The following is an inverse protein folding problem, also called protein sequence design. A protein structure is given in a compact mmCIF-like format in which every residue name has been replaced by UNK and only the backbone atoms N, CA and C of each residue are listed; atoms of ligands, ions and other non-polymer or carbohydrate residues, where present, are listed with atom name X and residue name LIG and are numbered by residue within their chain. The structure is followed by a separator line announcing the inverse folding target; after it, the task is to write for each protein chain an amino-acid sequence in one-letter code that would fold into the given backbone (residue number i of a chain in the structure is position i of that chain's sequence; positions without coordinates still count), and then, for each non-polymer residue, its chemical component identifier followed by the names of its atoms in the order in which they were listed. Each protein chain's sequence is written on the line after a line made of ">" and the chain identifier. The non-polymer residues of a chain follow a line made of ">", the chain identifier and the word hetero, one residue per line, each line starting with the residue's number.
data_IF_819849339975
#
_entry.id   IF_819849339975
#
_cell.length_a   1.000
_cell.length_b   1.000
_cell.length_c   1.000
_cell.angle_alpha   90.00
_cell.angle_beta   90.00
_cell.angle_gamma   90.00
#
_symmetry.space_group_name_H-M   'P 1'
#
loop_
_entity.id
_entity.type
_entity.pdbx_description
1 polymer ?
#
# COMPACT_ATOMS: atom_id res chain seq x y z
N UNK A 1 17.14 -5.19 27.25
CA UNK A 1 18.43 -4.82 27.08
C UNK A 1 18.21 -3.50 26.52
N UNK A 2 19.28 -2.73 26.91
CA UNK A 2 19.79 -1.05 26.74
C UNK A 2 19.66 -1.08 25.64
N UNK A 3 18.66 0.40 24.93
CA UNK A 3 18.48 0.66 23.44
C UNK A 3 20.05 1.10 23.07
N UNK A 4 20.44 1.73 24.34
CA UNK A 4 22.31 2.15 23.79
C UNK A 4 22.90 0.92 24.21
N UNK A 5 23.74 0.34 22.80
CA UNK A 5 24.08 -0.82 23.60
C UNK A 5 25.81 -0.25 24.27
N UNK A 6 26.84 0.62 23.91
CA UNK A 6 27.85 1.21 24.07
C UNK A 6 27.53 1.92 25.96
N UNK A 7 28.58 1.17 26.56
CA UNK A 7 28.80 1.25 27.99
C UNK A 7 29.84 2.41 28.14
N UNK A 8 29.67 3.25 29.35
CA UNK A 8 30.49 4.48 29.75
C UNK A 8 32.63 4.46 29.46
N UNK A 9 32.67 3.19 29.22
CA UNK A 9 33.66 2.45 28.98
C UNK A 9 34.27 2.46 27.72
N UNK A 10 33.63 2.09 27.00
CA UNK A 10 33.03 2.21 25.56
C UNK A 10 33.65 3.38 25.06
N UNK A 11 32.47 3.98 25.36
CA UNK A 11 32.34 5.55 25.03
C UNK A 11 33.59 6.05 25.19
N UNK A 12 34.50 6.14 26.64
CA UNK A 12 35.43 6.68 26.81
C UNK A 12 36.81 6.36 26.30
N UNK A 13 36.81 5.13 25.49
CA UNK A 13 37.95 4.48 24.32
C UNK A 13 37.46 5.15 23.52
N UNK A 14 36.37 4.87 22.75
CA UNK A 14 36.00 5.94 21.39
C UNK A 14 36.74 7.36 20.97
N UNK A 15 36.06 7.61 22.25
CA UNK A 15 36.53 9.53 22.51
C UNK A 15 38.11 9.65 22.50
N UNK A 16 38.68 8.78 23.12
CA UNK A 16 39.84 8.90 23.68
C UNK A 16 40.43 8.33 21.98
N UNK A 17 40.36 7.33 21.15
CA UNK A 17 40.72 7.02 19.99
C UNK A 17 40.50 8.00 18.86
N UNK A 18 39.32 9.32 18.92
CA UNK A 18 39.47 9.98 18.00
C UNK A 18 39.95 11.22 18.63
N UNK A 19 40.64 11.38 19.79
CA UNK A 19 41.05 12.32 20.35
C UNK A 19 39.91 13.53 20.79
N UNK A 20 38.61 13.22 20.96
CA UNK A 20 37.19 14.41 21.51
C UNK A 20 37.51 13.97 23.07
N UNK A 21 36.90 15.54 23.72
CA UNK A 21 37.09 15.53 25.03
C UNK A 21 35.84 14.80 25.34
N UNK A 22 34.49 15.12 25.02
CA UNK A 22 33.28 14.86 24.96
C UNK A 22 32.61 14.76 24.21
N UNK A 23 31.16 14.11 24.44
CA UNK A 23 30.21 13.96 23.28
C UNK A 23 29.81 14.86 22.81
N UNK A 24 29.81 16.12 23.57
CA UNK A 24 29.32 17.26 23.04
C UNK A 24 29.83 18.34 22.21
N UNK A 25 31.68 18.29 21.80
CA UNK A 25 32.23 18.25 21.29
C UNK A 25 32.15 18.30 19.94
N UNK A 26 31.22 16.19 19.69
CA UNK A 26 31.36 16.05 18.09
C UNK A 26 29.97 16.81 17.22
N UNK A 27 29.51 17.47 18.27
CA UNK A 27 28.31 18.20 17.63
C UNK A 27 28.70 19.46 17.80
N UNK A 28 29.74 20.28 17.51
CA UNK A 28 30.58 21.62 17.90
C UNK A 28 29.88 22.66 15.93
N UNK A 29 29.74 21.68 14.95
CA UNK A 29 29.03 22.09 13.90
C UNK A 29 27.59 22.42 13.81
N UNK A 30 27.03 22.04 14.51
CA UNK A 30 25.58 22.47 14.82
C UNK A 30 25.82 23.87 14.96
N UNK A 31 25.39 24.78 14.57
CA UNK A 31 25.39 26.42 14.90
C UNK A 31 23.93 26.71 16.23
N UNK A 32 24.61 27.62 16.95
CA UNK A 32 23.81 27.31 18.61
C UNK A 32 22.64 27.86 18.77
N UNK A 33 22.40 28.51 17.39
CA UNK A 33 20.92 29.02 17.36
C UNK A 33 20.01 27.82 16.95
N UNK A 34 20.20 26.87 16.09
CA UNK A 34 19.67 25.51 15.81
C UNK A 34 19.75 24.68 17.27
N UNK A 35 20.16 24.79 17.91
CA UNK A 35 20.52 23.75 19.04
C UNK A 35 18.88 24.03 19.53
N UNK A 36 17.94 23.03 20.23
CA UNK A 36 17.07 22.88 20.94
C UNK A 36 17.99 22.85 22.50
N UNK A 37 17.02 23.81 23.24
CA UNK A 37 16.68 23.91 24.98
C UNK A 37 16.82 22.41 25.53
N UNK A 38 15.74 21.39 24.94
CA UNK A 38 15.24 20.35 25.26
C UNK A 38 13.65 19.81 25.01
N UNK A 39 13.44 19.14 25.17
CA UNK A 39 12.05 18.41 24.75
C UNK A 39 10.99 18.19 25.82
N UNK A 40 10.91 19.84 26.18
CA UNK A 40 9.63 20.15 27.11
C UNK A 40 8.36 19.14 27.08
N UNK A 41 8.29 19.26 25.73
CA UNK A 41 6.90 18.39 25.69
C UNK A 41 6.36 16.93 25.56
N UNK A 42 7.95 16.14 25.87
CA UNK A 42 8.18 14.86 25.58
C UNK A 42 8.14 14.29 27.02
N UNK A 43 7.08 13.47 27.67
CA UNK A 43 7.12 12.92 29.49
C UNK A 43 8.57 12.48 29.96
N UNK A 44 9.02 11.83 31.35
CA UNK A 44 9.48 11.33 31.69
C UNK A 44 10.04 10.15 31.14
N UNK A 45 10.87 9.45 31.25
CA UNK A 45 10.65 8.24 30.12
C UNK A 45 10.50 7.33 31.51
N UNK A 46 9.58 5.83 30.83
CA UNK A 46 9.21 5.03 31.84
C UNK A 46 9.94 3.77 31.38
N UNK A 47 10.12 2.49 32.50
CA UNK A 47 10.54 1.25 32.13
C UNK A 47 9.36 0.20 31.17
N UNK A 48 10.40 -0.35 30.69
CA UNK A 48 9.56 -1.52 30.07
C UNK A 48 8.10 -2.09 29.99
N UNK A 49 8.16 -2.09 31.56
CA UNK A 49 6.84 -2.36 32.66
C UNK A 49 5.98 -2.00 32.32
N UNK A 50 6.27 -0.56 32.86
CA UNK A 50 5.80 0.71 32.68
C UNK A 50 4.77 1.64 31.47
N UNK A 51 5.56 1.22 30.28
CA UNK A 51 5.01 1.15 28.66
C UNK A 51 3.88 0.33 28.67
N UNK A 52 4.61 -1.26 28.72
CA UNK A 52 3.72 -2.27 28.48
C UNK A 52 2.35 -2.03 29.10
N UNK A 53 2.28 -2.05 30.37
CA UNK A 53 0.88 -1.73 31.40
C UNK A 53 0.03 -0.71 30.33
N UNK A 54 0.88 0.64 30.43
CA UNK A 54 0.24 1.93 29.72
C UNK A 54 -0.27 1.20 28.37
N UNK A 55 0.33 0.61 27.05
CA UNK A 55 0.23 0.49 25.94
C UNK A 55 -1.40 -0.43 25.92
N UNK A 56 -1.17 -1.69 27.05
CA UNK A 56 -2.51 -2.51 27.31
C UNK A 56 -3.71 -1.84 27.73
N UNK A 57 -3.66 -1.03 28.88
CA UNK A 57 -4.84 -0.19 29.35
C UNK A 57 -5.64 1.02 27.93
N UNK A 58 -4.41 1.33 26.93
CA UNK A 58 -5.08 2.06 25.69
C UNK A 58 -5.54 1.04 25.28
N UNK A 59 -5.38 0.06 24.65
CA UNK A 59 -5.59 -0.35 23.62
C UNK A 59 -6.77 -2.14 24.25
N UNK A 60 -7.46 -1.75 25.82
CA UNK A 60 -8.83 -2.12 25.66
C UNK A 60 -10.00 -1.18 25.82
N UNK A 61 -8.94 0.32 25.53
CA UNK A 61 -10.42 1.18 25.95
C UNK A 61 -10.74 1.22 24.45
N UNK A 62 -10.43 0.77 23.28
CA UNK A 62 -10.93 0.71 22.03
C UNK A 62 -11.62 -0.44 21.60
N UNK A 63 -12.03 -1.37 22.49
CA UNK A 63 -12.27 -2.71 22.59
C UNK A 63 -12.59 -3.22 21.03
N UNK A 64 -13.44 -4.76 20.92
CA UNK A 64 -13.10 -4.96 19.71
C UNK A 64 -14.66 -5.75 19.70
N UNK A 65 -15.13 -5.32 18.61
CA UNK A 65 -16.84 -5.16 18.28
C UNK A 65 -16.55 -6.48 17.09
N UNK A 66 -17.70 -6.87 16.53
CA UNK A 66 -17.65 -7.66 15.45
C UNK A 66 -17.74 -6.50 14.37
N UNK A 67 -17.20 -6.95 13.57
CA UNK A 67 -17.23 -5.80 12.09
C UNK A 67 -17.06 -6.37 11.16
N UNK A 68 -18.55 -5.65 10.03
CA UNK A 68 -18.99 -6.49 9.34
C UNK A 68 -19.02 -4.84 7.84
N UNK A 69 -18.50 -4.16 8.19
CA UNK A 69 -18.24 -2.69 7.32
C UNK A 69 -17.76 -3.09 5.67
N UNK A 70 -16.99 -3.88 6.12
CA UNK A 70 -16.11 -4.28 4.32
C UNK A 70 -15.29 -3.69 4.04
N UNK A 71 -15.74 -2.99 2.86
CA UNK A 71 -14.74 -2.15 2.69
C UNK A 71 -13.63 -2.32 2.15
N UNK A 72 -13.00 -3.09 1.73
CA UNK A 72 -11.25 -3.10 1.44
C UNK A 72 -10.59 -3.54 3.01
N UNK A 73 -11.00 -3.68 3.42
CA UNK A 73 -11.03 -4.49 5.74
C UNK A 73 -11.69 -5.74 5.69
N UNK A 74 -11.56 -6.81 5.78
CA UNK A 74 -12.18 -7.60 6.06
C UNK A 74 -11.55 -8.85 6.77
N UNK A 75 -12.32 -9.12 8.38
CA UNK A 75 -11.82 -9.82 9.47
C UNK A 75 -11.81 -11.10 8.91
N UNK A 76 -10.51 -12.01 9.30
CA UNK A 76 -10.46 -13.08 8.29
C UNK A 76 -9.23 -13.71 9.61
N UNK A 77 -9.36 -15.77 9.46
CA UNK A 77 -8.50 -16.12 10.56
C UNK A 77 -6.76 -16.10 10.20
N UNK A 78 -5.81 -15.39 11.02
CA UNK A 78 -5.13 -15.11 10.76
C UNK A 78 -4.32 -17.01 11.52
N UNK A 79 -3.49 -17.50 10.73
CA UNK A 79 -3.15 -18.78 11.60
C UNK A 79 -1.66 -18.42 12.42
N UNK A 80 -1.57 -19.28 13.68
CA UNK A 80 -0.94 -18.69 15.04
C UNK A 80 0.61 -18.70 13.96
N UNK A 81 1.14 -19.88 13.23
CA UNK A 81 2.13 -19.60 12.77
C UNK A 81 2.76 -18.46 12.22
N UNK A 82 1.87 -17.74 11.76
CA UNK A 82 1.54 -16.06 10.89
C UNK A 82 2.48 -15.13 12.16
N UNK A 83 2.11 -15.43 13.50
CA UNK A 83 2.42 -14.61 14.29
C UNK A 83 3.81 -15.11 15.20
N UNK A 84 3.90 -16.40 15.16
CA UNK A 84 5.32 -16.78 14.92
C UNK A 84 6.70 -17.02 14.39
N UNK A 85 6.20 -16.38 12.60
CA UNK A 85 6.90 -15.73 12.14
C UNK A 85 6.85 -13.94 12.01
N UNK A 86 6.42 -13.17 12.59
CA UNK A 86 6.33 -12.01 11.85
C UNK A 86 7.30 -11.12 13.73
N UNK A 87 7.03 -11.91 14.32
CA UNK A 87 7.90 -11.90 16.11
C UNK A 87 9.23 -12.06 15.62
N UNK A 88 9.56 -12.61 15.03
CA UNK A 88 11.01 -13.49 14.48
C UNK A 88 12.23 -11.85 14.00
N UNK A 89 13.45 -12.14 14.79
CA UNK A 89 14.37 -10.75 14.63
C UNK A 89 14.65 -10.92 12.92
N UNK A 90 14.98 -12.38 12.41
CA UNK A 90 15.21 -12.95 11.42
C UNK A 90 14.81 -12.26 10.27
N UNK A 91 13.28 -11.83 10.82
CA UNK A 91 12.27 -11.85 9.45
C UNK A 91 12.06 -10.39 9.31
N UNK A 92 12.45 -9.33 10.77
CA UNK A 92 11.43 -8.17 10.70
C UNK A 92 12.79 -7.22 10.95
N UNK A 93 14.07 -7.59 11.58
CA UNK A 93 15.39 -6.81 11.20
C UNK A 93 15.89 -6.62 10.07
N UNK A 94 15.87 -7.77 9.26
CA UNK A 94 16.57 -7.54 7.87
C UNK A 94 15.69 -6.42 7.11
N UNK A 95 16.89 -5.24 6.11
CA UNK A 95 16.15 -4.33 5.33
C UNK A 95 16.12 -5.15 3.96
N UNK A 96 16.15 -4.45 3.19
CA UNK A 96 15.69 -4.86 1.69
C UNK A 96 16.96 -5.69 0.92
N UNK A 97 16.91 -6.45 0.68
CA UNK A 97 17.52 -7.38 0.02
C UNK A 97 18.60 -7.00 -0.94
N UNK A 98 19.62 -6.09 -0.65
CA UNK A 98 20.40 -5.54 -1.62
C UNK A 98 21.79 -6.62 -2.02
N UNK A 99 21.94 -7.47 -0.70
CA UNK A 99 22.81 -8.18 -0.87
C UNK A 99 22.32 -9.91 -1.16
N UNK A 100 22.16 -10.42 -2.55
CA UNK A 100 21.43 -10.98 -2.87
C UNK A 100 21.84 -12.55 -2.15
N UNK A 101 23.21 -12.99 -1.97
CA UNK A 101 23.65 -13.76 -2.06
C UNK A 101 23.04 -13.92 -0.13
N UNK A 102 22.90 -12.84 0.59
CA UNK A 102 22.56 -12.69 1.80
C UNK A 102 21.32 -12.86 2.32
N UNK A 103 20.76 -13.11 1.04
CA UNK A 103 18.81 -12.54 1.63
C UNK A 103 17.93 -13.57 0.44
N UNK A 104 18.79 -14.97 0.22
CA UNK A 104 18.08 -15.78 -0.44
C UNK A 104 16.77 -16.16 0.26
N UNK A 105 16.83 -16.43 1.96
CA UNK A 105 15.51 -16.98 2.35
C UNK A 105 14.27 -15.68 1.86
N UNK A 106 14.49 -14.60 1.87
CA UNK A 106 13.48 -13.49 1.72
C UNK A 106 13.66 -13.43 0.23
N UNK A 107 14.57 -13.00 -0.70
CA UNK A 107 13.72 -13.47 -2.23
C UNK A 107 13.03 -14.30 -2.26
N UNK A 108 13.43 -15.76 -1.95
CA UNK A 108 12.59 -17.05 -2.11
C UNK A 108 11.09 -16.17 -1.99
N UNK A 109 11.01 -15.71 -0.45
CA UNK A 109 9.98 -15.48 -0.06
C UNK A 109 8.99 -14.62 -1.08
N UNK A 110 9.77 -13.57 -1.94
CA UNK A 110 9.20 -12.97 -2.71
C UNK A 110 8.78 -13.35 -3.64
N UNK A 111 9.32 -14.17 -4.18
CA UNK A 111 9.29 -14.74 -5.58
C UNK A 111 7.90 -15.52 -4.94
N UNK A 112 7.59 -16.27 -4.13
CA UNK A 112 6.19 -17.03 -3.86
C UNK A 112 5.07 -16.06 -4.01
N UNK A 113 5.50 -15.23 -3.40
CA UNK A 113 4.31 -14.32 -3.27
C UNK A 113 3.70 -13.90 -4.48
N UNK A 114 5.11 -13.77 -5.40
CA UNK A 114 4.78 -13.17 -7.00
C UNK A 114 3.90 -13.99 -8.15
N UNK A 115 4.93 -15.20 -7.65
CA UNK A 115 4.00 -16.58 -8.45
C UNK A 115 2.79 -16.91 -8.24
N UNK A 116 2.22 -16.71 -6.78
CA UNK A 116 0.94 -16.98 -6.22
C UNK A 116 0.08 -15.63 -6.75
N UNK A 117 0.72 -14.11 -6.75
CA UNK A 117 -0.01 -13.29 -7.30
C UNK A 117 -0.23 -13.68 -8.76
N UNK A 118 0.57 -13.71 -9.60
CA UNK A 118 0.51 -14.00 -10.67
C UNK A 118 -0.91 -15.44 -11.70
N UNK A 119 -0.30 -16.07 -10.49
CA UNK A 119 -1.46 -17.53 -10.64
C UNK A 119 -3.10 -17.75 -10.15
N UNK A 120 -3.15 -16.42 -9.15
CA UNK A 120 -4.57 -15.88 -8.92
C UNK A 120 -4.89 -14.43 -9.35
N UNK A 121 -4.48 -14.19 -10.08
CA UNK A 121 -4.53 -12.89 -11.15
C UNK A 121 -4.36 -13.22 -12.72
N UNK A 122 -4.35 -14.74 -13.13
CA UNK A 122 -4.13 -14.74 -14.51
C UNK A 122 -3.14 -13.58 -15.48
N UNK A 123 -2.14 -13.08 -14.18
CA UNK A 123 -1.36 -12.13 -14.77
C UNK A 123 0.44 -12.37 -15.44
N UNK A 124 0.94 -12.09 -16.70
CA UNK A 124 2.19 -12.26 -16.65
C UNK A 124 2.76 -12.08 -15.66
N UNK A 125 2.89 -10.80 -14.95
CA UNK A 125 4.09 -10.53 -13.84
C UNK A 125 3.50 -9.71 -12.85
N UNK A 126 4.29 -9.71 -11.75
CA UNK A 126 3.55 -9.38 -10.43
C UNK A 126 4.71 -8.80 -9.57
N UNK A 127 4.87 -7.52 -9.28
CA UNK A 127 5.98 -7.21 -8.40
C UNK A 127 5.89 -7.66 -6.82
N UNK A 128 6.74 -6.89 -5.68
CA UNK A 128 6.94 -7.50 -4.90
C UNK A 128 5.90 -6.76 -3.49
N UNK A 129 5.08 -6.31 -3.98
CA UNK A 129 4.05 -5.81 -3.25
C UNK A 129 3.62 -4.28 -3.81
N UNK A 130 2.92 -3.47 -3.13
CA UNK A 130 3.07 -1.65 -3.08
C UNK A 130 2.18 -1.73 -1.80
N UNK A 131 2.06 -0.53 -1.07
CA UNK A 131 2.06 0.42 0.16
C UNK A 131 0.63 -0.12 0.57
N UNK A 132 -0.09 -0.06 -0.51
CA UNK A 132 -1.80 -0.29 -0.11
C UNK A 132 -2.97 -0.47 -1.75
N UNK A 133 -3.90 -1.05 -1.43
CA UNK A 133 -5.09 -1.11 -2.82
C UNK A 133 -4.87 0.46 -3.40
N UNK A 134 -4.96 1.56 -2.78
CA UNK A 134 -5.42 2.75 -2.61
C UNK A 134 -4.19 3.60 -4.10
N UNK A 135 -3.02 3.15 -3.21
CA UNK A 135 -1.82 3.66 -3.80
C UNK A 135 -1.21 3.18 -5.30
N UNK A 136 -1.94 1.43 -4.52
CA UNK A 136 -1.68 0.25 -5.96
C UNK A 136 -2.17 1.26 -7.08
N UNK A 137 -3.73 1.55 -6.84
CA UNK A 137 -4.60 1.81 -8.10
C UNK A 137 -3.58 2.89 -8.69
N UNK A 138 -3.49 4.34 -7.88
CA UNK A 138 -3.10 5.51 -8.39
C UNK A 138 -1.44 4.26 -9.31
N UNK A 139 -0.45 3.72 -8.74
CA UNK A 139 0.22 3.43 -9.97
C UNK A 139 -0.06 2.61 -11.37
N UNK A 140 -1.24 1.79 -10.74
CA UNK A 140 -1.84 1.20 -12.02
C UNK A 140 -2.35 2.03 -13.35
N UNK A 141 -2.96 3.38 -12.77
CA UNK A 141 -3.38 4.27 -13.69
C UNK A 141 -2.12 5.44 -14.25
N UNK A 142 -1.28 5.37 -13.50
CA UNK A 142 0.14 6.37 -14.11
C UNK A 142 0.68 5.06 -15.04
N UNK A 143 0.87 3.81 -14.68
CA UNK A 143 1.22 2.73 -15.87
C UNK A 143 0.46 2.44 -17.22
N UNK A 144 -0.93 2.73 -17.57
CA UNK A 144 -1.97 2.61 -18.40
C UNK A 144 -1.72 3.56 -19.32
N UNK A 145 -1.44 4.60 -18.29
CA UNK A 145 -1.29 6.59 -19.05
C UNK A 145 0.03 6.44 -20.03
N UNK A 146 1.67 5.64 -19.33
CA UNK A 146 2.27 5.48 -19.70
C UNK A 146 2.41 4.55 -21.02
N UNK A 147 1.71 3.08 -20.65
CA UNK A 147 1.78 2.29 -21.57
C UNK A 147 0.72 2.43 -22.48
N UNK A 148 -0.13 2.71 -22.85
CA UNK A 148 -1.11 3.06 -24.04
C UNK A 148 -0.32 3.86 -25.03
N UNK A 149 0.40 3.25 -26.06
CA UNK A 149 0.90 4.14 -27.02
C UNK A 149 0.06 4.49 -27.99
N UNK A 150 -0.94 4.19 -27.79
CA UNK A 150 -1.44 4.45 -29.13
C UNK A 150 -2.73 5.95 -28.59
N UNK A 151 -2.96 5.96 -27.38
CA UNK A 151 -3.63 6.84 -26.83
C UNK A 151 -2.42 8.13 -25.93
N UNK A 152 -3.33 9.50 -26.73
CA UNK A 152 -2.46 10.77 -26.54
C UNK A 152 -3.12 11.52 -25.14
N UNK A 153 -4.43 10.43 -24.56
CA UNK A 153 -5.27 11.49 -23.72
C UNK A 153 -4.56 10.84 -22.56
N UNK A 154 -4.44 11.58 -21.45
CA UNK A 154 -4.70 11.50 -20.30
C UNK A 154 -5.76 11.10 -19.01
N UNK A 155 -6.73 11.09 -19.57
CA UNK A 155 -8.17 10.71 -19.25
C UNK A 155 -8.52 9.42 -18.98
N UNK A 156 -8.84 9.07 -17.91
CA UNK A 156 -8.96 7.93 -17.44
C UNK A 156 -10.31 7.39 -16.43
N UNK A 157 -11.33 6.44 -17.35
CA UNK A 157 -12.70 6.49 -16.80
C UNK A 157 -12.40 5.47 -15.28
N UNK A 158 -13.02 6.01 -14.16
CA UNK A 158 -13.10 5.17 -12.60
C UNK A 158 -14.78 5.40 -12.73
N UNK A 159 -15.20 3.93 -11.92
CA UNK A 159 -16.58 3.99 -11.65
C UNK A 159 -16.50 4.74 -10.55
N UNK A 160 -17.67 5.13 -10.41
CA UNK A 160 -18.30 5.65 -8.72
C UNK A 160 -17.94 4.50 -8.08
N UNK A 161 -18.71 3.11 -8.47
CA UNK A 161 -18.39 2.04 -7.21
C UNK A 161 -17.11 1.72 -6.66
N UNK A 162 -15.85 2.30 -7.71
CA UNK A 162 -14.76 1.88 -6.61
C UNK A 162 -14.42 2.89 -5.40
N UNK A 163 -13.87 1.89 -4.15
CA UNK A 163 -13.31 2.59 -3.28
C UNK A 163 -13.44 4.23 -2.75
N UNK A 164 -14.23 5.06 -2.48
CA UNK A 164 -14.27 6.39 -2.62
C UNK A 164 -12.72 6.67 -1.39
N UNK A 165 -12.12 6.03 -0.97
CA UNK A 165 -11.09 6.72 -0.24
C UNK A 165 -9.67 6.39 -1.52
N UNK A 166 -9.74 4.80 -2.58
CA UNK A 166 -8.92 4.73 -3.67
C UNK A 166 -9.39 5.58 -4.39
N UNK A 167 -10.23 6.16 -4.85
CA UNK A 167 -10.57 7.32 -5.88
C UNK A 167 -9.67 8.37 -5.42
N UNK A 168 -10.03 8.79 -4.09
CA UNK A 168 -9.52 10.13 -3.63
C UNK A 168 -7.97 10.35 -3.62
N UNK A 169 -7.19 9.18 -3.15
CA UNK A 169 -6.22 8.61 -2.84
C UNK A 169 -5.58 9.19 -4.59
N UNK A 170 -5.92 7.95 -5.60
CA UNK A 170 -5.65 8.18 -6.91
C UNK A 170 -5.42 9.59 -7.38
N UNK A 171 -6.63 10.23 -7.11
CA UNK A 171 -6.87 11.74 -7.45
C UNK A 171 -5.67 12.95 -7.15
N UNK A 172 -5.86 12.56 -6.14
CA UNK A 172 -3.87 13.14 -5.26
C UNK A 172 -2.87 12.87 -5.52
N UNK A 173 -2.45 12.00 -5.76
CA UNK A 173 -1.60 11.38 -6.51
C UNK A 173 -1.10 11.24 -8.35
N UNK A 174 -2.10 11.40 -8.74
CA UNK A 174 -2.62 11.82 -10.33
C UNK A 174 -2.65 13.15 -11.03
N UNK A 175 -3.34 14.13 -10.05
CA UNK A 175 -4.07 14.98 -10.13
C UNK A 175 -2.70 15.92 -11.02
N UNK A 176 -1.53 16.23 -10.16
CA UNK A 176 -0.59 17.35 -10.15
C UNK A 176 0.05 16.86 -11.60
N UNK A 177 -0.01 15.57 -12.10
CA UNK A 177 0.74 14.81 -13.63
C UNK A 177 -0.31 15.44 -14.69
N UNK A 178 -1.39 16.08 -14.53
CA UNK A 178 -3.03 16.40 -15.83
C UNK A 178 -3.57 14.82 -16.02
N UNK A 179 -3.36 14.09 -15.03
CA UNK A 179 -4.16 13.02 -15.39
C UNK A 179 -5.61 13.32 -14.85
N UNK A 180 -6.44 13.05 -15.64
CA UNK A 180 -8.17 13.48 -15.39
C UNK A 180 -8.93 12.02 -15.40
N UNK A 181 -9.11 11.88 -13.81
CA UNK A 181 -10.37 10.77 -13.41
C UNK A 181 -11.97 11.33 -14.16
N UNK A 182 -12.15 10.25 -14.82
CA UNK A 182 -13.80 10.60 -15.53
C UNK A 182 -14.10 9.86 -14.31
N UNK A 183 -14.94 10.63 -13.83
CA UNK A 183 -15.96 8.97 -13.08
C UNK A 183 -17.46 9.00 -14.40
N UNK A 184 -17.80 7.85 -13.72
CA UNK A 184 -18.66 7.04 -14.62
C UNK A 184 -19.79 7.02 -13.57
N UNK A 185 -21.44 6.89 -13.84
CA UNK A 185 -22.47 6.82 -12.75
C UNK A 185 -22.56 5.20 -12.27
N UNK A 186 -23.05 5.16 -11.94
CA UNK A 186 -23.91 3.25 -11.24
C UNK A 186 -25.46 3.65 -10.89
N UNK A 187 -25.86 2.73 -11.61
CA UNK A 187 -27.28 2.20 -11.24
C UNK A 187 -27.24 2.47 -9.60
N UNK A 188 -28.54 3.31 -9.02
CA UNK A 188 -28.76 4.04 -7.43
C UNK A 188 -29.17 2.59 -6.93
N UNK A 189 -29.79 1.86 -8.08
CA UNK A 189 -30.93 0.69 -7.27
C UNK A 189 -30.18 -0.42 -7.27
N UNK A 190 -29.24 -0.87 -8.45
CA UNK A 190 -28.23 -2.09 -8.61
C UNK A 190 -26.73 -1.87 -8.45
N UNK A 191 -26.43 -1.00 -7.67
CA UNK A 191 -25.33 -0.90 -7.42
C UNK A 191 -23.85 -1.06 -8.44
N UNK A 192 -24.62 -1.33 -9.02
CA UNK A 192 -22.83 -1.41 -10.34
C UNK A 192 -22.95 -0.29 -11.46
N UNK A 193 -22.24 -0.49 -12.48
CA UNK A 193 -21.80 0.64 -13.37
C UNK A 193 -22.62 -0.27 -14.79
N UNK A 194 -23.25 0.74 -15.10
CA UNK A 194 -24.02 0.16 -16.28
C UNK A 194 -22.95 0.37 -17.73
N UNK A 195 -22.82 -0.68 -18.09
CA UNK A 195 -22.18 -0.33 -19.44
C UNK A 195 -22.47 0.42 -20.57
N UNK A 196 -23.66 0.79 -20.49
CA UNK A 196 -24.52 1.40 -21.22
C UNK A 196 -24.43 3.52 -21.24
N UNK A 197 -23.42 3.46 -19.77
CA UNK A 197 -22.65 4.59 -19.31
C UNK A 197 -21.72 5.30 -19.98
N UNK A 198 -20.79 3.91 -21.03
CA UNK A 198 -19.59 4.17 -21.98
C UNK A 198 -20.11 4.24 -23.50
N UNK A 199 -21.38 4.37 -23.54
CA UNK A 199 -21.50 4.80 -25.20
C UNK A 199 -21.45 6.17 -25.36
N UNK A 200 -21.28 7.16 -24.69
CA UNK A 200 -20.93 8.48 -24.91
C UNK A 200 -19.86 8.80 -24.87
N UNK A 201 -18.18 7.64 -24.63
CA UNK A 201 -16.88 7.58 -24.64
C UNK A 201 -16.59 7.25 -26.37
N UNK A 202 -17.59 6.63 -26.52
CA UNK A 202 -17.32 5.51 -27.57
C UNK A 202 -16.39 6.81 -28.85
N UNK A 203 -15.02 5.93 -29.35
CA UNK A 203 -14.28 7.20 -30.30
C UNK A 203 -13.74 7.97 -29.60
N UNK A 204 -13.84 8.59 -28.43
CA UNK A 204 -13.21 9.12 -27.60
C UNK A 204 -11.86 8.93 -27.59
N UNK A 205 -10.61 9.69 -27.45
CA UNK A 205 -9.50 8.93 -26.85
C UNK A 205 -9.25 9.55 -25.51
N UNK A 206 -9.07 7.65 -24.67
CA UNK A 206 -9.28 7.46 -23.39
C UNK A 206 -7.92 6.62 -23.12
N UNK A 207 -6.94 6.75 -21.98
CA UNK A 207 -6.01 5.89 -21.91
C UNK A 207 -6.74 4.56 -20.95
N UNK A 208 -7.30 4.97 -20.31
CA UNK A 208 -7.81 3.46 -19.62
C UNK A 208 -9.29 3.50 -18.65
N UNK A 209 -9.46 2.75 -18.78
CA UNK A 209 -11.01 1.81 -17.63
C UNK A 209 -10.74 0.99 -16.21
N UNK A 210 -11.40 2.07 -14.96
CA UNK A 210 -10.94 1.08 -14.09
C UNK A 210 -11.85 0.26 -13.90
N UNK A 211 -11.69 -1.10 -13.69
CA UNK A 211 -13.31 -1.85 -13.43
C UNK A 211 -13.11 -2.24 -11.78
N UNK A 212 -13.66 -2.57 -10.86
CA UNK A 212 -13.70 -2.94 -9.82
C UNK A 212 -14.79 -4.27 -9.05
N UNK A 213 -13.78 -5.76 -8.67
CA UNK A 213 -14.27 -6.54 -8.66
C UNK A 213 -14.18 -7.71 -7.78
N UNK A 214 -15.26 -7.86 -6.84
CA UNK A 214 -16.46 -6.95 -6.63
C UNK A 214 -16.51 -5.73 -6.32
N UNK A 215 -17.57 -4.67 -6.23
CA UNK A 215 -17.21 -2.97 -6.12
C UNK A 215 -17.33 -3.04 -5.18
N UNK A 216 -17.65 -1.51 -4.47
CA UNK A 216 -17.59 -1.01 -3.19
C UNK A 216 -18.39 -1.24 -2.96
N UNK A 217 -19.94 -1.87 -2.92
CA UNK A 217 -20.82 -2.39 -2.97
C UNK A 217 -21.41 -3.79 -2.60
N UNK A 218 -20.34 -4.19 -3.11
CA UNK A 218 -20.57 -5.88 -2.70
C UNK A 218 -20.81 -6.30 -4.42
N UNK A 219 -21.50 -5.68 -5.19
CA UNK A 219 -22.02 -5.97 -6.02
C UNK A 219 -21.00 -6.47 -7.45
N UNK A 220 -21.30 -7.80 -8.32
CA UNK A 220 -20.53 -8.06 -9.19
C UNK A 220 -20.81 -7.40 -10.14
N UNK A 221 -20.00 -6.70 -11.13
CA UNK A 221 -19.69 -5.37 -12.51
C UNK A 221 -19.83 -6.51 -13.33
N UNK A 222 -20.41 -6.53 -14.40
CA UNK A 222 -20.04 -6.75 -16.31
C UNK A 222 -19.10 -6.50 -16.72
N UNK A 223 -17.95 -7.15 -16.15
CA UNK A 223 -16.55 -7.15 -16.31
C UNK A 223 -16.54 -7.22 -17.56
N UNK A 224 -17.19 -8.71 -18.23
CA UNK A 224 -16.45 -8.84 -19.82
C UNK A 224 -17.10 -7.94 -20.81
N UNK A 225 -18.55 -7.26 -20.77
CA UNK A 225 -18.91 -6.37 -21.39
C UNK A 225 -18.29 -4.63 -21.29
N UNK A 226 -17.45 -4.70 -19.65
CA UNK A 226 -16.90 -3.12 -19.87
C UNK A 226 -15.55 -3.53 -20.30
N UNK A 227 -15.00 -4.41 -20.40
CA UNK A 227 -13.14 -4.96 -20.75
C UNK A 227 -13.56 -5.22 -22.42
N UNK A 228 -14.57 -5.97 -23.10
CA UNK A 228 -14.77 -5.85 -24.46
C UNK A 228 -14.95 -4.16 -25.19
N UNK A 229 -15.57 -2.95 -24.47
CA UNK A 229 -15.96 -2.41 -24.71
C UNK A 229 -14.21 -1.48 -24.86
N UNK A 230 -13.56 -1.50 -23.60
CA UNK A 230 -12.35 -0.80 -23.52
C UNK A 230 -11.51 -1.35 -24.79
N UNK A 231 -11.51 -3.30 -24.98
CA UNK A 231 -10.63 -3.22 -25.95
C UNK A 231 -10.91 -2.81 -27.23
N UNK A 232 -12.46 -2.60 -27.61
CA UNK A 232 -12.38 -2.34 -28.69
C UNK A 232 -12.32 -0.77 -29.27
N UNK A 233 -12.06 -0.13 -27.63
CA UNK A 233 -11.68 1.20 -28.28
C UNK A 233 -10.21 1.68 -28.25
N UNK A 234 -9.43 0.52 -27.85
CA UNK A 234 -8.16 0.58 -28.03
C UNK A 234 -7.57 1.50 -26.19
N UNK A 235 -9.00 0.68 -25.59
CA UNK A 235 -8.38 1.18 -23.70
C UNK A 235 -7.97 -0.03 -23.03
N UNK A 236 -6.51 0.28 -22.66
CA UNK A 236 -6.49 -0.36 -21.39
C UNK A 236 -7.36 -0.82 -20.25
N UNK A 237 -7.59 -1.68 -19.55
CA UNK A 237 -8.72 -2.11 -18.27
C UNK A 237 -7.60 -2.22 -17.18
N UNK A 238 -8.44 -1.87 -16.07
CA UNK A 238 -7.27 -2.20 -15.11
C UNK A 238 -8.01 -2.58 -13.98
N UNK A 239 -8.16 -3.66 -13.55
CA UNK A 239 -8.56 -4.66 -12.66
C UNK A 239 -8.30 -4.40 -11.05
N UNK A 240 -9.38 -3.52 -10.20
CA UNK A 240 -9.42 -2.92 -8.55
C UNK A 240 -10.04 -4.63 -8.20
N UNK A 241 -9.20 -5.65 -7.46
CA UNK A 241 -10.08 -6.85 -6.68
C UNK A 241 -9.78 -7.34 -5.34
N UNK A 242 -10.93 -8.05 -4.72
CA UNK A 242 -10.21 -8.56 -3.43
C UNK A 242 -9.37 -9.97 -4.03
N UNK A 243 -8.30 -9.82 -3.70
CA UNK A 243 -7.39 -11.84 -4.14
C UNK A 243 -8.17 -12.84 -3.43
N UNK A 244 -8.97 -12.47 -2.64
CA UNK A 244 -10.10 -14.18 -2.05
C UNK A 244 -10.76 -14.34 -2.91
N UNK A 245 -11.86 -13.48 -3.16
CA UNK A 245 -12.83 -13.75 -4.23
C UNK A 245 -12.29 -14.07 -5.62
N UNK A 246 -11.18 -13.70 -6.02
CA UNK A 246 -10.52 -14.67 -7.46
C UNK A 246 -10.48 -16.33 -7.03
N UNK A 247 -10.73 -16.60 -6.11
CA UNK A 247 -10.90 -18.27 -5.70
C UNK A 247 -12.08 -19.02 -6.64
N UNK A 248 -13.11 -18.17 -6.57
CA UNK A 248 -14.59 -18.52 -7.27
C UNK A 248 -14.62 -17.90 -8.65
N UNK A 249 -14.29 -16.25 -8.79
CA UNK A 249 -14.64 -15.68 -9.65
C UNK A 249 -13.54 -15.72 -11.34
N UNK A 250 -14.15 -15.74 -12.17
CA UNK A 250 -13.08 -15.39 -13.28
C UNK A 250 -12.08 -14.38 -12.56
N UNK A 251 -10.25 -14.64 -13.39
CA UNK A 251 -9.09 -13.84 -12.41
C UNK A 251 -9.52 -12.74 -13.86
N UNK A 252 -8.82 -11.39 -13.69
CA UNK A 252 -8.70 -10.63 -14.53
C UNK A 252 -8.15 -10.93 -15.63
N UNK A 253 -7.27 -11.70 -15.79
CA UNK A 253 -5.72 -11.79 -17.25
C UNK A 253 -6.83 -13.35 -17.91
#
# INVERSE_FOLDING_TARGET
>A
MPFIPHTEEDVRAMLETIGAESIETLFDEVPQALRCDGLEAVPPGMSEMEVGRLMQARARDDGQPLCFIGAGAYDHHIPAAVWQLATRGEFYTAYTPYQAEASQGTLQLLYEYQSMMTALTGMDVSNASLYDGASALAEAVLMAVRANRKSKSRRVLVPRTVHPAYRRVTQAIVGYQGIKLVELPFDIQGGHTDPAALAQFTGEDIAALVIPQPNFFGVLEEVDALTDWAAANGILSIAVVNPVALALLKPPG
#
